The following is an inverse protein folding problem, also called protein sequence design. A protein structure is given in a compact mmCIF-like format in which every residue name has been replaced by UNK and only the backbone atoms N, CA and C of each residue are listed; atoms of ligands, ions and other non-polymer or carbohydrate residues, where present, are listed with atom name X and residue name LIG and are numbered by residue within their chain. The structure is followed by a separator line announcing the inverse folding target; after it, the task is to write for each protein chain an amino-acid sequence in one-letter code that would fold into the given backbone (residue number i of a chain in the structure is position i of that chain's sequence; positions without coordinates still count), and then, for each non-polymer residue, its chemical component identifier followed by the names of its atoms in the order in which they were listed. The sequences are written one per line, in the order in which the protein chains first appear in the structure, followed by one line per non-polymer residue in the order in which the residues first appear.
data_IF_272250575159
#
_entry.id   IF_272250575159
#
_cell.length_a   1.000
_cell.length_b   1.000
_cell.length_c   1.000
_cell.angle_alpha   90.00
_cell.angle_beta   90.00
_cell.angle_gamma   90.00
#
_symmetry.space_group_name_H-M   'P 1'
#
loop_
_entity.id
_entity.type
_entity.pdbx_description
1 polymer ?
#
# COMPACT_ATOMS: atom_id res chain seq x y z
N UNK A 1 -4.04 -31.57 37.57
CA UNK A 1 -3.11 -30.63 38.57
C UNK A 1 -2.57 -29.33 37.12
N UNK A 2 -3.10 -28.21 37.25
CA UNK A 2 -2.02 -27.27 36.62
C UNK A 2 -0.82 -27.31 36.48
N UNK A 3 0.13 -27.00 35.48
CA UNK A 3 1.65 -26.66 35.74
C UNK A 3 1.98 -25.24 36.34
N UNK A 4 2.97 -24.95 36.97
CA UNK A 4 2.95 -24.30 37.27
C UNK A 4 3.60 -22.80 36.63
N UNK A 5 4.07 -23.75 35.54
CA UNK A 5 3.96 -22.70 34.65
C UNK A 5 2.86 -21.94 33.62
N UNK A 6 1.88 -23.08 33.72
CA UNK A 6 0.52 -22.38 33.39
C UNK A 6 -0.05 -21.09 34.01
N UNK A 7 0.26 -21.29 35.19
CA UNK A 7 -0.54 -20.48 36.26
C UNK A 7 0.28 -19.09 35.80
N UNK A 8 1.49 -18.72 36.05
CA UNK A 8 2.38 -18.31 35.41
C UNK A 8 2.01 -17.24 34.52
N UNK A 9 1.62 -17.66 33.03
CA UNK A 9 0.52 -16.99 31.82
C UNK A 9 -0.55 -16.47 32.50
N UNK A 10 -0.91 -17.32 32.96
CA UNK A 10 -2.55 -17.15 33.68
C UNK A 10 -2.81 -16.01 34.57
N UNK A 11 -1.59 -15.82 35.13
CA UNK A 11 -1.38 -14.01 36.23
C UNK A 11 -0.86 -13.23 34.84
N UNK A 12 -0.34 -13.87 34.19
CA UNK A 12 0.44 -12.69 33.46
C UNK A 12 -0.42 -11.74 32.22
N UNK A 13 -1.40 -12.73 31.69
CA UNK A 13 -2.58 -12.59 31.32
C UNK A 13 -3.79 -11.31 32.06
N UNK A 14 -3.71 -12.29 33.33
CA UNK A 14 -4.90 -11.28 34.16
C UNK A 14 -4.30 -9.67 34.77
N UNK A 15 -2.55 -9.53 34.83
CA UNK A 15 -1.93 -8.49 34.89
C UNK A 15 -1.99 -7.85 33.73
N UNK A 16 -2.08 -8.17 32.99
CA UNK A 16 -2.78 -7.26 31.34
C UNK A 16 -3.42 -6.74 31.19
N UNK A 17 -4.89 -7.76 31.47
CA UNK A 17 -6.07 -7.03 31.49
C UNK A 17 -6.54 -6.05 33.01
N UNK A 18 -5.83 -6.37 33.51
CA UNK A 18 -6.33 -5.29 35.13
C UNK A 18 -5.19 -4.15 34.32
N UNK A 19 -3.75 -3.82 33.94
CA UNK A 19 -3.33 -3.13 33.76
C UNK A 19 -4.04 -1.93 32.09
N UNK A 20 -4.61 -2.76 31.47
CA UNK A 20 -5.20 -2.18 30.63
C UNK A 20 -6.71 -1.53 30.94
N UNK A 21 -7.09 -1.50 32.37
CA UNK A 21 -8.13 -1.17 32.87
C UNK A 21 -8.38 -0.35 34.11
N UNK A 22 -6.83 0.24 34.69
CA UNK A 22 -6.84 0.69 36.01
C UNK A 22 -5.18 1.39 35.61
N UNK A 23 -4.84 1.39 34.61
CA UNK A 23 -3.09 1.91 34.35
C UNK A 23 -2.56 1.20 34.98
N UNK A 24 -1.06 1.68 34.35
CA UNK A 24 -0.17 0.32 34.85
C UNK A 24 0.42 0.54 36.26
N UNK A 25 0.44 -1.13 37.19
CA UNK A 25 0.63 -0.56 38.97
C UNK A 25 1.87 0.30 39.45
N UNK A 26 3.08 0.20 38.19
CA UNK A 26 3.95 0.83 38.47
C UNK A 26 4.29 2.67 38.30
N UNK A 27 3.44 3.02 37.97
CA UNK A 27 2.68 4.33 37.29
C UNK A 27 2.11 4.74 39.34
N UNK A 28 1.08 3.54 39.55
CA UNK A 28 0.70 3.80 40.88
C UNK A 28 1.79 3.89 41.72
N UNK A 29 2.63 3.52 41.81
CA UNK A 29 4.32 3.72 42.47
C UNK A 29 4.16 1.65 43.60
N UNK A 30 3.53 1.12 42.80
CA UNK A 30 3.81 -0.16 43.68
C UNK A 30 4.93 -1.41 42.70
N UNK A 31 6.10 -1.05 43.26
CA UNK A 31 7.27 -2.45 43.28
C UNK A 31 6.55 -3.98 42.95
N UNK A 32 6.60 -4.25 41.50
CA UNK A 32 5.91 -5.59 41.14
C UNK A 32 6.88 -6.98 41.65
N UNK A 33 7.19 -7.50 42.56
CA UNK A 33 7.88 -8.65 42.48
C UNK A 33 7.83 -9.89 42.07
N UNK A 34 7.19 -9.89 40.63
CA UNK A 34 7.25 -11.15 39.48
C UNK A 34 8.70 -10.70 38.74
N UNK A 35 8.22 -9.70 38.40
CA UNK A 35 9.61 -8.78 37.44
C UNK A 35 10.85 -9.24 38.06
N UNK A 36 11.00 -9.25 39.37
CA UNK A 36 12.15 -9.15 39.93
C UNK A 36 12.76 -10.75 40.02
N UNK A 37 11.53 -12.02 39.89
CA UNK A 37 11.98 -13.50 39.59
C UNK A 37 12.46 -13.99 38.23
N UNK A 38 12.19 -13.08 37.20
CA UNK A 38 12.14 -13.05 35.78
C UNK A 38 14.33 -12.71 35.68
N UNK A 39 14.36 -11.83 36.01
CA UNK A 39 15.64 -11.58 35.92
C UNK A 39 16.53 -12.43 36.34
N UNK A 40 16.51 -12.59 38.26
CA UNK A 40 16.83 -13.53 38.66
C UNK A 40 17.55 -14.63 38.38
N UNK A 41 16.80 -15.26 37.05
CA UNK A 41 16.71 -16.68 36.28
C UNK A 41 17.07 -16.81 34.61
N UNK A 42 17.66 -15.70 34.13
CA UNK A 42 17.93 -15.66 32.94
C UNK A 42 19.90 -15.78 33.18
N UNK A 43 20.52 -15.56 34.21
CA UNK A 43 21.79 -15.42 33.80
C UNK A 43 22.47 -17.02 34.37
N UNK A 44 22.44 -17.59 33.36
CA UNK A 44 23.42 -18.60 33.10
C UNK A 44 24.21 -19.21 31.49
N UNK A 45 25.42 -19.00 31.50
CA UNK A 45 25.85 -19.56 29.92
C UNK A 45 26.17 -18.16 29.02
N UNK A 46 26.78 -17.12 29.33
CA UNK A 46 27.67 -17.13 28.25
C UNK A 46 27.97 -17.18 26.60
N UNK A 47 28.33 -16.69 26.01
CA UNK A 47 29.10 -15.20 25.95
C UNK A 47 28.71 -14.28 24.57
N UNK A 48 29.05 -13.51 24.21
CA UNK A 48 30.28 -12.63 24.68
C UNK A 48 30.73 -11.09 23.76
N UNK A 49 31.36 -10.96 24.10
CA UNK A 49 32.24 -9.75 23.25
C UNK A 49 32.08 -8.78 21.77
N UNK A 50 32.43 -7.91 21.57
CA UNK A 50 32.84 -6.70 21.98
C UNK A 50 32.39 -5.51 20.26
N UNK A 51 32.83 -4.22 20.58
CA UNK A 51 32.71 -2.84 21.05
C UNK A 51 31.88 -1.43 20.55
N UNK A 52 32.59 -0.56 20.95
CA UNK A 52 33.13 0.83 19.91
C UNK A 52 31.86 1.60 19.97
N UNK A 53 32.17 3.12 19.49
CA UNK A 53 31.40 4.11 20.40
C UNK A 53 31.14 5.18 19.33
N UNK A 54 30.49 6.34 19.88
CA UNK A 54 30.47 8.01 19.41
C UNK A 54 29.27 8.16 19.07
N UNK A 55 28.73 9.28 19.64
CA UNK A 55 29.03 10.64 19.81
C UNK A 55 28.05 11.35 18.23
N UNK A 56 27.40 12.19 18.22
CA UNK A 56 27.20 13.26 19.30
C UNK A 56 26.31 15.32 18.60
N UNK A 57 25.86 15.63 19.44
CA UNK A 57 25.13 17.05 19.64
C UNK A 57 24.00 16.61 19.37
N UNK A 58 22.83 17.42 19.59
CA UNK A 58 22.45 19.08 20.15
C UNK A 58 21.85 20.13 19.18
N UNK A 59 20.92 20.87 19.37
CA UNK A 59 20.15 21.56 19.09
C UNK A 59 18.96 21.82 17.71
N UNK A 60 18.28 22.20 17.70
CA UNK A 60 17.66 23.45 18.67
C UNK A 60 16.16 23.64 18.21
N UNK A 61 15.31 24.14 18.91
CA UNK A 61 13.91 25.03 19.02
C UNK A 61 13.49 25.17 17.34
N UNK A 62 12.35 25.00 16.78
CA UNK A 62 11.36 25.82 17.46
C UNK A 62 9.79 25.78 17.96
N UNK A 63 8.72 26.30 18.60
CA UNK A 63 7.42 25.89 18.70
C UNK A 63 6.67 27.16 18.96
N UNK A 64 6.82 28.00 18.09
CA UNK A 64 5.98 29.80 18.15
C UNK A 64 4.18 28.98 17.46
N UNK A 65 3.70 29.60 18.45
CA UNK A 65 2.26 29.86 18.66
C UNK A 65 1.59 30.80 19.64
N UNK A 66 2.15 31.83 19.16
CA UNK A 66 1.49 32.88 19.47
C UNK A 66 0.50 33.69 19.81
N UNK A 67 -0.63 34.02 21.06
CA UNK A 67 -1.75 34.88 20.89
C UNK A 67 -1.53 35.71 22.44
N UNK A 68 -1.17 36.77 22.27
CA UNK A 68 -1.37 37.53 23.46
C UNK A 68 -2.85 37.28 24.26
N UNK A 69 -3.05 37.81 25.34
CA UNK A 69 -3.97 38.84 26.00
C UNK A 69 -3.67 39.51 27.62
N UNK A 70 -3.06 40.47 27.76
CA UNK A 70 -3.32 41.44 28.60
C UNK A 70 -3.63 41.13 30.13
N UNK A 71 -3.01 42.33 30.92
CA UNK A 71 -2.90 42.01 32.77
C UNK A 71 -3.98 43.15 32.98
N UNK A 72 -4.81 42.63 34.44
CA UNK A 72 -5.34 43.13 35.31
C UNK A 72 -4.35 43.42 36.98
N UNK A 73 -4.59 44.76 37.48
CA UNK A 73 -4.35 45.05 38.79
C UNK A 73 -3.73 43.48 39.67
N UNK A 74 -2.66 43.67 40.41
CA UNK A 74 -2.66 44.86 41.30
C UNK A 74 -2.60 44.93 43.02
N UNK A 75 -2.44 44.19 43.78
CA UNK A 75 -2.04 44.91 45.09
C UNK A 75 -0.94 44.78 46.17
N UNK A 76 -0.27 45.16 46.85
CA UNK A 76 0.80 45.26 47.31
C UNK A 76 1.23 44.54 49.09
N UNK A 77 2.38 44.59 49.48
CA UNK A 77 3.06 44.12 50.51
C UNK A 77 3.40 42.71 50.91
N UNK A 78 4.37 42.35 51.10
CA UNK A 78 5.15 42.52 51.93
C UNK A 78 5.04 41.76 54.07
N UNK A 79 5.32 41.20 54.24
CA UNK A 79 7.42 40.48 54.19
C UNK A 79 6.68 39.42 55.14
N UNK A 80 7.48 38.56 55.10
CA UNK A 80 8.03 37.01 56.16
C UNK A 80 8.65 36.45 55.80
N UNK A 81 9.69 36.41 57.01
CA UNK A 81 11.53 35.65 56.56
C UNK A 81 11.32 34.26 57.35
N UNK A 82 12.63 33.76 57.43
CA UNK A 82 12.73 32.88 58.31
C UNK A 82 12.86 31.88 58.13
N UNK A 83 13.55 30.69 57.90
CA UNK A 83 14.43 29.60 57.98
C UNK A 83 13.85 28.04 58.37
N UNK A 84 14.70 27.38 57.84
CA UNK A 84 14.75 25.89 58.13
C UNK A 84 14.89 25.09 59.35
N UNK A 85 14.44 24.59 60.07
CA UNK A 85 14.61 23.24 60.46
C UNK A 85 13.97 21.48 60.61
N UNK A 86 14.44 20.57 60.87
CA UNK A 86 13.88 19.14 60.65
C UNK A 86 12.98 18.87 61.89
N UNK A 87 12.05 17.60 61.65
CA UNK A 87 11.55 17.06 62.81
C UNK A 87 11.08 15.95 62.53
N UNK A 88 11.71 14.49 62.10
CA UNK A 88 11.01 13.22 61.55
C UNK A 88 9.80 12.66 62.52
N UNK A 89 8.57 13.09 62.86
CA UNK A 89 7.55 12.69 63.73
C UNK A 89 7.33 11.25 63.13
N UNK A 90 6.98 10.20 63.88
CA UNK A 90 6.57 9.40 63.22
C UNK A 90 5.16 9.18 64.28
N UNK A 91 4.22 9.65 63.39
CA UNK A 91 2.92 9.88 63.90
C UNK A 91 2.29 8.47 63.95
N UNK A 92 1.42 8.06 64.97
CA UNK A 92 0.65 6.88 65.25
C UNK A 92 -0.27 6.58 64.57
N UNK A 93 -0.89 5.16 64.27
CA UNK A 93 -2.17 4.57 63.17
C UNK A 93 -3.20 5.12 63.60
N UNK A 94 -3.62 6.05 62.64
CA UNK A 94 -5.07 6.27 62.19
C UNK A 94 -5.72 5.33 61.11
N UNK A 95 -6.69 4.99 60.85
CA UNK A 95 -7.02 4.33 59.86
C UNK A 95 -7.51 5.42 58.62
N UNK A 96 -6.45 5.29 57.58
CA UNK A 96 -6.33 5.90 56.04
C UNK A 96 -7.47 5.36 55.53
N UNK A 97 -8.57 6.18 55.35
CA UNK A 97 -10.36 6.30 54.48
C UNK A 97 -9.81 6.80 53.03
N UNK A 98 -9.76 6.10 52.04
CA UNK A 98 -9.53 6.21 50.65
C UNK A 98 -11.18 6.61 50.31
N UNK A 99 -11.57 7.79 49.65
CA UNK A 99 -12.48 8.37 49.12
C UNK A 99 -12.26 7.89 47.41
N UNK A 100 -12.77 7.61 46.60
CA UNK A 100 -12.70 7.93 45.00
C UNK A 100 -13.51 9.34 45.18
N UNK A 101 -12.59 10.15 44.70
CA UNK A 101 -13.55 11.40 43.99
C UNK A 101 -13.76 11.71 42.84
N UNK A 102 -12.92 10.58 41.92
CA UNK A 102 -12.68 11.15 40.53
C UNK A 102 -14.43 10.14 39.61
N UNK A 103 -14.89 11.11 39.36
CA UNK A 103 -16.01 11.42 38.04
C UNK A 103 -15.95 10.30 36.96
N UNK A 104 -15.87 8.84 36.90
CA UNK A 104 -15.82 8.48 36.29
C UNK A 104 -16.88 7.66 35.38
N UNK A 105 -17.17 9.59 35.15
CA UNK A 105 -18.72 9.32 34.33
C UNK A 105 -18.58 9.38 33.11
N UNK A 106 -17.50 8.44 32.33
CA UNK A 106 -18.27 8.44 30.94
C UNK A 106 -17.86 6.98 30.76
N UNK A 107 -19.27 6.60 31.19
CA UNK A 107 -19.75 5.13 31.01
C UNK A 107 -19.93 5.09 29.11
N UNK A 108 -19.07 4.21 29.00
CA UNK A 108 -19.35 3.86 27.62
C UNK A 108 -20.49 2.22 27.98
N UNK A 109 -21.98 2.66 27.48
CA UNK A 109 -22.81 1.58 28.21
C UNK A 109 -22.89 0.65 26.57
N UNK A 110 -23.16 -0.20 26.71
CA UNK A 110 -22.55 -1.51 25.92
C UNK A 110 -23.55 -0.93 24.27
N UNK A 111 -23.12 -1.21 23.31
CA UNK A 111 -23.76 -0.78 22.16
C UNK A 111 -25.43 -1.42 21.89
N UNK A 112 -25.40 -0.67 20.52
CA UNK A 112 -27.05 -1.01 20.81
C UNK A 112 -27.32 -2.36 20.74
N UNK A 113 -26.10 -3.26 19.73
CA UNK A 113 -26.48 -4.94 19.36
C UNK A 113 -25.90 -5.59 20.57
N UNK A 114 -24.59 -5.36 21.55
CA UNK A 114 -24.48 -6.13 22.92
C UNK A 114 -25.43 -6.18 24.12
N UNK A 115 -26.15 -4.94 23.82
CA UNK A 115 -27.53 -4.82 24.59
C UNK A 115 -28.49 -5.94 24.01
N UNK A 116 -28.67 -5.58 22.38
CA UNK A 116 -29.41 -6.93 22.12
C UNK A 116 -28.92 -8.71 22.32
N UNK A 117 -27.67 -8.80 21.92
CA UNK A 117 -27.02 -10.12 22.37
C UNK A 117 -27.34 -10.59 23.74
N UNK A 118 -26.79 -9.87 24.91
CA UNK A 118 -27.08 -9.47 26.46
C UNK A 118 -28.67 -9.94 26.64
N UNK A 119 -29.40 -9.28 25.99
CA UNK A 119 -31.11 -9.44 26.28
C UNK A 119 -31.59 -10.75 25.74
N UNK A 120 -31.15 -11.10 24.90
CA UNK A 120 -31.15 -12.73 23.53
C UNK A 120 -30.74 -13.43 24.62
N UNK A 121 -30.21 -13.43 25.78
CA UNK A 121 -30.05 -14.60 26.42
C UNK A 121 -29.24 -15.84 25.73
N UNK A 122 -28.58 -15.61 24.67
CA UNK A 122 -27.86 -16.97 23.70
C UNK A 122 -26.55 -16.51 23.80
N UNK A 123 -25.77 -17.64 23.83
CA UNK A 123 -24.38 -17.46 23.89
C UNK A 123 -24.10 -17.53 22.54
N UNK A 124 -23.12 -16.32 22.09
CA UNK A 124 -22.37 -16.20 20.56
C UNK A 124 -22.09 -17.13 20.20
N UNK A 125 -22.69 -17.67 18.96
CA UNK A 125 -22.58 -19.83 18.30
C UNK A 125 -20.90 -19.12 17.55
N UNK A 126 -20.26 -20.31 17.76
CA UNK A 126 -19.13 -20.49 16.63
C UNK A 126 -19.26 -20.18 15.12
N UNK A 127 -20.62 -20.55 14.80
CA UNK A 127 -20.97 -20.19 13.56
C UNK A 127 -21.40 -18.76 13.25
N UNK A 128 -22.13 -18.02 13.83
CA UNK A 128 -22.11 -16.52 14.04
C UNK A 128 -20.93 -15.54 13.86
N UNK A 129 -20.28 -16.45 14.76
CA UNK A 129 -18.40 -15.73 14.48
C UNK A 129 -17.75 -15.98 13.22
N UNK A 130 -17.74 -17.14 12.51
CA UNK A 130 -17.14 -17.11 11.19
C UNK A 130 -18.40 -16.88 10.30
N UNK A 131 -19.35 -16.39 10.57
CA UNK A 131 -20.46 -15.69 9.31
C UNK A 131 -19.74 -14.04 9.30
N UNK A 132 -19.56 -13.49 10.72
CA UNK A 132 -19.07 -12.20 10.93
C UNK A 132 -17.49 -12.17 10.22
N UNK A 133 -16.44 -13.10 10.86
CA UNK A 133 -15.64 -13.17 9.84
C UNK A 133 -15.59 -13.14 8.42
N UNK A 134 -16.70 -13.81 7.74
CA UNK A 134 -17.06 -14.02 6.26
C UNK A 134 -17.82 -13.16 5.34
N UNK A 135 -18.19 -12.16 6.38
CA UNK A 135 -18.84 -10.61 5.70
C UNK A 135 -17.62 -9.76 6.16
N UNK A 136 -16.52 -9.40 6.98
CA UNK A 136 -15.70 -8.37 7.05
C UNK A 136 -14.40 -8.77 5.67
N UNK A 137 -14.44 -10.23 5.79
CA UNK A 137 -13.78 -10.61 4.14
C UNK A 137 -14.02 -10.45 3.08
N UNK A 138 -15.65 -10.02 2.56
CA UNK A 138 -16.50 -9.63 2.14
C UNK A 138 -16.49 -8.29 1.34
N UNK A 139 -16.72 -7.75 2.60
CA UNK A 139 -16.78 -5.93 2.43
C UNK A 139 -15.20 -5.55 2.19
N UNK A 140 -14.11 -6.16 2.53
CA UNK A 140 -12.90 -6.22 2.10
C UNK A 140 -12.67 -6.49 0.18
N UNK A 141 -13.56 -7.45 -0.23
CA UNK A 141 -13.50 -7.48 -1.64
C UNK A 141 -14.58 -6.66 -2.80
N UNK A 142 -15.69 -5.97 -1.25
CA UNK A 142 -16.55 -5.28 -2.28
C UNK A 142 -15.82 -3.52 -2.14
N UNK A 143 -15.22 -3.11 -1.00
CA UNK A 143 -14.35 -1.85 -1.01
C UNK A 143 -13.36 -1.82 -3.19
N UNK A 144 -12.76 -2.91 -3.27
CA UNK A 144 -12.18 -2.74 -4.44
C UNK A 144 -13.10 -2.44 -5.47
N UNK A 145 -14.35 -2.55 -5.67
CA UNK A 145 -15.12 -2.31 -6.43
C UNK A 145 -15.80 -0.80 -6.18
N UNK A 146 -16.01 -0.83 -4.83
CA UNK A 146 -16.15 0.61 -4.49
C UNK A 146 -15.47 1.85 -4.51
N UNK A 147 -14.26 1.33 -4.57
CA UNK A 147 -13.04 2.33 -4.70
C UNK A 147 -12.95 2.55 -6.47
N UNK A 148 -13.22 1.66 -7.36
CA UNK A 148 -13.02 1.81 -8.82
C UNK A 148 -14.36 2.70 -8.71
N UNK A 149 -15.43 2.59 -8.40
CA UNK A 149 -16.39 3.51 -8.97
C UNK A 149 -16.38 4.74 -8.02
N UNK A 150 -15.86 4.96 -7.10
CA UNK A 150 -14.96 6.29 -6.09
C UNK A 150 -14.27 6.73 -7.31
N UNK A 151 -13.11 6.37 -8.08
CA UNK A 151 -12.56 6.34 -9.13
C UNK A 151 -12.81 7.24 -10.28
N UNK A 152 -14.14 6.39 -10.91
CA UNK A 152 -14.70 6.60 -11.45
C UNK A 152 -15.04 8.00 -11.60
N UNK A 153 -15.88 8.03 -10.76
CA UNK A 153 -16.29 9.54 -10.02
C UNK A 153 -15.47 10.72 -10.16
N UNK A 154 -14.05 10.32 -9.63
CA UNK A 154 -13.48 11.20 -9.19
C UNK A 154 -12.53 11.36 -10.53
N UNK A 155 -12.72 11.82 -11.58
CA UNK A 155 -12.39 12.74 -12.77
C UNK A 155 -10.79 13.84 -12.58
N UNK A 156 -11.20 14.27 -11.34
CA UNK A 156 -9.54 14.78 -10.86
C UNK A 156 -8.07 13.90 -10.58
N UNK A 157 -8.73 12.88 -9.26
CA UNK A 157 -7.59 11.84 -9.31
C UNK A 157 -7.42 11.31 -9.99
N UNK A 158 -7.94 10.60 -10.88
CA UNK A 158 -7.38 10.05 -12.61
C UNK A 158 -6.82 10.73 -13.33
N UNK A 159 -6.96 11.35 -13.36
CA UNK A 159 -6.17 12.76 -14.12
C UNK A 159 -4.57 12.81 -13.71
N UNK A 160 -4.71 13.03 -12.34
CA UNK A 160 -3.37 13.19 -11.40
C UNK A 160 -2.86 12.10 -11.68
N UNK A 161 -2.87 10.68 -11.77
CA UNK A 161 -2.52 9.99 -11.52
C UNK A 161 -1.63 9.26 -13.08
N UNK A 162 -2.71 9.69 -14.00
CA UNK A 162 -2.28 9.57 -15.28
C UNK A 162 -0.91 10.71 -16.04
N UNK A 163 -1.30 11.92 -15.60
CA UNK A 163 -0.54 13.26 -15.71
C UNK A 163 1.16 13.54 -14.67
N UNK A 164 1.14 12.31 -13.55
CA UNK A 164 1.92 12.55 -12.58
C UNK A 164 2.71 12.51 -13.52
N UNK A 165 3.17 11.64 -13.80
CA UNK A 165 4.79 11.78 -14.72
C UNK A 165 4.87 12.92 -15.63
N UNK A 166 4.17 13.39 -16.62
CA UNK A 166 4.36 15.20 -16.99
C UNK A 166 4.87 16.22 -15.80
N UNK A 167 3.97 16.19 -14.87
CA UNK A 167 4.05 17.44 -13.47
C UNK A 167 5.48 17.07 -13.04
N UNK A 168 5.65 15.81 -12.37
CA UNK A 168 7.14 15.65 -11.60
C UNK A 168 7.72 15.59 -12.84
N UNK A 169 8.38 15.31 -14.05
CA UNK A 169 8.99 15.75 -15.15
C UNK A 169 9.02 17.52 -15.58
N UNK A 170 8.57 17.99 -14.92
CA UNK A 170 8.21 19.86 -14.75
C UNK A 170 8.75 20.39 -13.09
N UNK A 171 8.37 19.63 -12.48
CA UNK A 171 8.38 20.21 -11.18
C UNK A 171 10.54 20.21 -10.66
N UNK A 172 10.48 19.29 -11.24
CA UNK A 172 12.32 18.90 -11.12
C UNK A 172 12.78 20.00 -11.57
N UNK A 173 12.24 21.07 -11.98
CA UNK A 173 13.19 22.59 -12.16
C UNK A 173 12.62 23.47 -11.20
N UNK A 174 12.30 23.18 -10.15
CA UNK A 174 11.81 24.19 -8.79
C UNK A 174 12.06 23.59 -8.20
N UNK A 175 12.87 24.35 -7.21
CA UNK A 175 13.22 23.91 -5.84
C UNK A 175 12.72 24.27 -4.45
N UNK A 176 11.98 23.26 -3.95
CA UNK A 176 11.38 23.70 -2.62
C UNK A 176 9.44 24.70 -2.65
N UNK A 177 9.46 25.30 -2.75
CA UNK A 177 9.45 26.80 -2.65
C UNK A 177 8.03 26.76 -3.66
N UNK A 178 8.95 27.45 -4.98
CA UNK A 178 8.24 27.52 -6.16
C UNK A 178 7.48 26.03 -6.50
N UNK A 179 7.36 24.83 -6.13
CA UNK A 179 6.53 23.66 -6.04
C UNK A 179 5.08 23.81 -6.20
N UNK A 180 5.05 24.71 -4.82
CA UNK A 180 3.25 24.74 -4.46
C UNK A 180 2.77 25.40 -5.40
N UNK A 181 3.05 26.78 -5.81
CA UNK A 181 2.25 27.60 -7.01
C UNK A 181 2.07 26.80 -8.29
N UNK A 182 3.06 26.10 -8.56
CA UNK A 182 2.95 25.55 -9.89
C UNK A 182 2.54 23.77 -9.90
N UNK A 183 2.16 23.52 -8.57
CA UNK A 183 1.13 21.91 -7.95
C UNK A 183 -0.26 22.10 -8.54
N UNK A 184 -0.50 23.52 -8.51
CA UNK A 184 -1.98 23.81 -9.05
C UNK A 184 -2.33 22.90 -10.02
N UNK A 185 -2.95 21.67 -9.78
CA UNK A 185 -3.45 20.83 -10.85
C UNK A 185 -4.57 20.75 -12.11
N UNK A 186 -4.96 21.78 -11.26
CA UNK A 186 -6.33 22.53 -12.52
C UNK A 186 -5.60 23.12 -13.42
N UNK A 187 -4.51 24.27 -13.40
CA UNK A 187 -3.98 24.82 -14.03
C UNK A 187 -2.36 25.23 -14.07
N UNK A 188 -2.02 23.80 -14.36
CA UNK A 188 -0.52 23.81 -14.60
C UNK A 188 0.46 24.39 -15.54
N UNK A 189 1.34 25.42 -15.45
CA UNK A 189 1.72 26.68 -16.18
C UNK A 189 2.87 26.08 -17.57
N UNK A 190 2.31 26.81 -18.36
CA UNK A 190 3.11 26.52 -19.71
C UNK A 190 3.15 25.61 -20.47
N UNK A 191 4.14 24.82 -20.27
CA UNK A 191 4.49 23.57 -21.48
C UNK A 191 4.02 22.70 -20.37
N UNK A 192 3.85 22.65 -18.70
CA UNK A 192 2.69 21.29 -18.24
C UNK A 192 1.73 21.60 -18.83
N UNK A 193 0.81 22.68 -18.51
CA UNK A 193 -0.54 22.57 -19.40
C UNK A 193 -0.47 22.01 -20.80
N UNK A 194 0.35 22.34 -21.91
CA UNK A 194 0.19 22.08 -22.66
C UNK A 194 0.55 20.56 -23.17
N UNK A 195 1.17 19.90 -22.75
CA UNK A 195 1.46 18.22 -22.50
C UNK A 195 0.24 17.67 -21.70
N UNK A 196 -0.57 18.01 -20.64
CA UNK A 196 -1.81 17.76 -20.36
C UNK A 196 -2.52 17.65 -20.67
N UNK A 197 -3.15 19.08 -21.31
CA UNK A 197 -3.65 19.08 -22.20
C UNK A 197 -3.89 18.29 -23.44
N UNK A 198 -2.57 17.82 -24.07
CA UNK A 198 -2.80 16.97 -25.34
C UNK A 198 -2.96 15.47 -24.67
N UNK A 199 -2.11 15.46 -23.25
CA UNK A 199 -2.77 13.99 -22.77
C UNK A 199 -4.36 13.56 -22.46
N UNK A 200 -4.81 14.82 -21.89
CA UNK A 200 -6.49 14.68 -21.80
C UNK A 200 -7.23 14.14 -22.80
N UNK A 201 -6.88 15.25 -23.93
CA UNK A 201 -7.49 15.06 -25.08
C UNK A 201 -6.80 13.89 -26.00
N UNK A 202 -5.77 13.49 -25.84
CA UNK A 202 -5.38 11.82 -26.54
C UNK A 202 -6.15 10.67 -25.61
N UNK A 203 -6.33 11.39 -24.59
CA UNK A 203 -7.27 9.89 -23.48
C UNK A 203 -8.39 9.76 -24.37
N UNK A 204 -8.92 11.21 -24.34
CA UNK A 204 -10.79 11.11 -24.85
C UNK A 204 -10.94 10.39 -26.39
N UNK A 205 -9.83 10.98 -26.80
CA UNK A 205 -9.66 10.76 -28.58
C UNK A 205 -9.33 9.08 -28.57
N UNK A 206 -9.06 8.56 -27.17
CA UNK A 206 -8.21 7.17 -27.60
C UNK A 206 -9.79 6.17 -27.80
N UNK A 207 -10.81 6.44 -27.32
CA UNK A 207 -12.14 6.01 -27.15
C UNK A 207 -12.57 5.79 -28.60
N UNK A 208 -12.96 6.91 -29.45
CA UNK A 208 -13.12 6.97 -30.53
C UNK A 208 -12.40 6.95 -32.14
N UNK A 209 -11.17 7.17 -31.63
CA UNK A 209 -10.08 7.23 -32.68
C UNK A 209 -9.45 5.77 -32.73
N UNK A 210 -9.11 6.06 -34.51
CA UNK A 210 -8.79 4.52 -35.27
C UNK A 210 -7.12 4.29 -34.73
N UNK A 211 -6.98 5.25 -34.07
CA UNK A 211 -5.56 4.82 -33.89
C UNK A 211 -5.11 4.84 -32.48
N UNK A 212 -5.75 5.02 -31.25
CA UNK A 212 -5.66 4.50 -30.25
C UNK A 212 -5.43 6.16 -29.47
N UNK A 213 -5.92 7.17 -29.74
CA UNK A 213 -5.54 8.70 -29.39
C UNK A 213 -4.34 9.30 -29.67
N UNK A 214 -3.55 8.46 -30.77
CA UNK A 214 -2.07 8.74 -31.11
C UNK A 214 -2.96 9.51 -32.32
N UNK A 215 -1.89 10.77 -33.22
CA UNK A 215 -1.96 11.39 -34.40
C UNK A 215 -2.01 10.30 -35.37
N UNK A 216 -2.52 10.10 -37.07
CA UNK A 216 -2.85 9.67 -37.34
C UNK A 216 -1.57 9.10 -38.44
N UNK A 217 -0.58 10.38 -38.00
CA UNK A 217 0.87 9.97 -38.74
C UNK A 217 2.30 10.43 -37.50
N UNK A 218 3.16 9.76 -37.94
CA UNK A 218 3.79 10.36 -37.23
C UNK A 218 4.71 11.67 -37.57
N UNK A 219 5.18 12.09 -36.92
CA UNK A 219 6.04 13.48 -36.95
C UNK A 219 7.46 13.19 -38.29
N UNK A 220 6.97 13.76 -39.12
CA UNK A 220 8.00 13.72 -40.71
C UNK A 220 9.95 13.73 -40.34
N UNK A 221 9.95 12.20 -39.91
CA UNK A 221 11.76 12.73 -39.67
C UNK A 221 12.37 11.81 -41.06
N UNK A 222 13.70 11.91 -41.23
CA UNK A 222 14.70 10.99 -41.50
C UNK A 222 14.35 9.63 -41.31
N UNK A 223 15.18 8.78 -42.44
CA UNK A 223 15.04 7.58 -41.90
C UNK A 223 16.01 7.07 -40.62
N UNK A 224 17.20 7.90 -40.73
CA UNK A 224 18.40 7.78 -40.04
C UNK A 224 17.91 8.54 -38.46
N UNK A 225 17.68 9.17 -38.79
CA UNK A 225 17.28 10.06 -37.36
C UNK A 225 16.50 9.26 -36.10
N UNK A 226 15.42 8.98 -37.27
CA UNK A 226 13.91 8.04 -36.41
C UNK A 226 14.28 6.15 -36.07
N UNK A 227 15.81 6.04 -36.71
CA UNK A 227 16.22 4.48 -36.33
C UNK A 227 17.23 5.24 -35.07
N UNK A 228 17.73 6.25 -35.19
CA UNK A 228 18.66 6.41 -34.16
C UNK A 228 18.22 6.97 -32.75
N UNK A 229 16.61 7.56 -33.08
CA UNK A 229 16.00 7.82 -31.79
C UNK A 229 16.00 6.53 -31.11
N UNK A 230 14.92 5.61 -32.05
CA UNK A 230 14.33 4.39 -31.49
C UNK A 230 15.46 3.45 -30.97
N UNK A 231 16.85 3.44 -31.55
CA UNK A 231 18.12 2.76 -30.81
C UNK A 231 18.44 3.04 -29.58
N UNK A 232 18.69 4.76 -29.64
CA UNK A 232 18.85 5.52 -27.75
C UNK A 232 17.98 5.19 -27.29
N UNK A 233 17.04 5.53 -27.14
CA UNK A 233 15.74 4.94 -26.02
C UNK A 233 15.76 3.27 -25.50
N UNK A 234 15.39 2.11 -26.76
CA UNK A 234 15.98 1.15 -26.70
C UNK A 234 17.38 0.81 -25.85
N UNK A 235 17.84 1.27 -25.52
CA UNK A 235 19.74 1.33 -25.43
C UNK A 235 19.31 1.86 -23.90
N UNK A 236 18.96 2.84 -23.64
CA UNK A 236 18.01 3.33 -22.23
C UNK A 236 17.19 2.29 -21.18
N UNK A 237 16.21 2.32 -22.00
CA UNK A 237 15.35 1.35 -21.38
C UNK A 237 15.81 -0.07 -21.13
N UNK A 238 17.34 -0.53 -21.85
CA UNK A 238 17.88 -2.04 -21.13
C UNK A 238 18.81 -1.43 -20.40
N UNK A 239 19.24 -0.20 -20.86
CA UNK A 239 19.94 0.03 -18.98
C UNK A 239 19.19 0.14 -17.94
N UNK A 240 18.12 0.70 -18.13
CA UNK A 240 17.28 0.94 -16.75
C UNK A 240 16.76 -0.37 -16.32
N UNK A 241 16.41 -1.38 -17.15
CA UNK A 241 15.79 -2.46 -16.87
C UNK A 241 16.83 -3.84 -16.35
N UNK A 242 18.20 -2.97 -16.63
CA UNK A 242 19.01 -3.90 -15.79
C UNK A 242 19.61 -3.60 -14.85
N UNK A 243 20.00 -1.91 -14.66
CA UNK A 243 20.08 -1.59 -13.10
C UNK A 243 19.06 -1.84 -11.80
N UNK A 244 17.71 -1.84 -12.50
CA UNK A 244 16.90 -1.78 -11.46
C UNK A 244 16.80 -3.30 -11.26
N UNK A 245 16.93 -4.58 -12.31
CA UNK A 245 17.46 -5.69 -11.93
C UNK A 245 18.05 -6.00 -11.09
N UNK A 246 19.35 -5.58 -11.16
CA UNK A 246 21.06 -5.54 -10.34
C UNK A 246 20.36 -4.78 -8.97
N UNK A 247 19.86 -3.78 -8.98
CA UNK A 247 18.85 -3.62 -7.75
C UNK A 247 17.98 -3.74 -6.89
N UNK A 248 17.24 -5.15 -7.49
CA UNK A 248 16.77 -5.72 -6.89
C UNK A 248 14.92 -4.95 -7.03
N UNK A 249 15.21 -4.00 -7.80
CA UNK A 249 13.81 -2.85 -7.72
C UNK A 249 12.70 -3.50 -8.64
N UNK A 250 11.69 -3.28 -8.00
CA UNK A 250 10.31 -4.21 -8.95
C UNK A 250 9.96 -2.78 -9.81
N UNK A 251 9.89 -2.94 -11.34
CA UNK A 251 9.89 -1.97 -12.50
C UNK A 251 8.14 -2.51 -12.66
N UNK A 252 7.49 -1.78 -13.12
CA UNK A 252 6.08 -1.35 -13.61
C UNK A 252 6.04 -2.10 -15.07
N UNK A 253 5.33 -2.83 -15.66
CA UNK A 253 4.98 -4.16 -16.41
C UNK A 253 4.24 -3.18 -17.84
N UNK A 254 5.30 -3.29 -18.60
CA UNK A 254 5.00 -2.38 -20.32
C UNK A 254 4.56 -3.95 -21.35
N UNK A 255 3.84 -3.42 -22.35
CA UNK A 255 3.50 -4.39 -23.33
C UNK A 255 4.89 -4.48 -24.53
N UNK A 256 4.64 -6.13 -24.73
CA UNK A 256 5.64 -6.33 -25.70
C UNK A 256 6.10 -6.03 -27.00
N UNK A 257 6.79 -5.05 -27.04
CA UNK A 257 7.09 -4.04 -28.43
C UNK A 257 6.60 -2.75 -27.72
N UNK A 258 6.20 -2.04 -26.82
CA UNK A 258 5.98 -0.73 -26.36
C UNK A 258 7.17 -0.54 -25.36
N UNK A 259 7.37 0.90 -25.72
CA UNK A 259 8.79 1.45 -25.24
C UNK A 259 8.36 2.06 -23.37
N UNK A 260 8.99 1.81 -22.67
CA UNK A 260 9.40 2.73 -21.49
C UNK A 260 8.96 4.24 -21.43
N UNK A 261 8.11 4.20 -20.15
CA UNK A 261 8.01 5.94 -19.84
C UNK A 261 8.79 6.57 -18.96
N UNK A 262 10.15 6.60 -19.70
CA UNK A 262 11.32 6.85 -18.63
C UNK A 262 11.01 8.10 -18.13
N UNK A 263 11.25 8.92 -17.30
CA UNK A 263 10.93 10.45 -16.79
C UNK A 263 12.15 11.41 -17.35
N UNK A 264 12.64 11.29 -18.41
CA UNK A 264 13.72 12.12 -19.53
C UNK A 264 12.65 12.39 -20.53
N UNK A 265 11.69 13.46 -19.68
CA UNK A 265 10.19 14.17 -20.45
C UNK A 265 10.79 15.88 -21.10
N UNK A 266 11.86 16.42 -20.59
CA UNK A 266 12.26 17.69 -20.88
C UNK A 266 12.39 17.68 -21.82
N UNK A 267 11.76 17.84 -23.32
CA UNK A 267 11.37 18.33 -24.37
C UNK A 267 9.96 19.17 -25.25
N UNK A 268 9.85 20.22 -26.24
CA UNK A 268 8.93 20.64 -26.39
C UNK A 268 7.96 19.55 -27.33
N UNK A 269 8.20 18.85 -27.85
CA UNK A 269 7.69 17.73 -28.57
C UNK A 269 7.59 16.46 -27.78
N UNK A 270 6.83 15.73 -27.58
CA UNK A 270 6.64 14.63 -27.26
C UNK A 270 7.29 13.64 -28.02
N UNK A 271 7.94 12.59 -27.30
CA UNK A 271 8.78 11.46 -27.54
C UNK A 271 7.76 10.34 -28.41
N UNK A 272 6.90 10.07 -27.81
CA UNK A 272 5.66 9.41 -28.78
C UNK A 272 5.45 10.06 -30.05
N UNK A 273 5.50 11.26 -30.50
CA UNK A 273 4.82 11.78 -32.08
C UNK A 273 5.95 11.54 -32.63
N UNK A 274 7.08 11.20 -32.00
CA UNK A 274 8.33 11.13 -33.23
C UNK A 274 8.60 9.52 -33.43
N UNK A 275 8.65 9.12 -32.34
CA UNK A 275 9.04 7.53 -32.33
C UNK A 275 7.84 6.87 -32.67
N UNK A 276 6.86 6.81 -32.15
CA UNK A 276 5.29 6.20 -31.83
C UNK A 276 5.84 5.69 -30.04
N UNK A 277 4.80 5.12 -29.54
CA UNK A 277 4.73 3.76 -28.08
C UNK A 277 5.28 3.48 -28.50
N UNK A 278 5.58 2.08 -29.48
CA UNK A 278 6.10 1.02 -29.97
C UNK A 278 6.83 0.79 -31.37
N UNK A 279 7.83 0.09 -30.96
CA UNK A 279 7.32 -0.98 -32.31
C UNK A 279 6.71 -1.69 -32.70
N UNK A 280 5.41 -1.22 -33.34
CA UNK A 280 4.63 -1.49 -34.15
C UNK A 280 4.80 -2.81 -34.86
N UNK A 281 4.99 -4.04 -34.53
CA UNK A 281 4.72 -5.53 -35.55
C UNK A 281 3.65 -5.79 -35.95
N UNK A 282 3.60 -6.44 -37.17
CA UNK A 282 2.12 -6.82 -37.43
C UNK A 282 1.95 -8.21 -36.78
N UNK A 283 0.78 -8.23 -36.54
CA UNK A 283 0.46 -9.60 -35.41
C UNK A 283 -0.27 -10.59 -37.27
N UNK A 284 0.82 -11.03 -37.44
CA UNK A 284 0.69 -12.03 -38.54
C UNK A 284 0.42 -13.24 -37.94
N UNK A 285 -0.34 -14.32 -38.63
CA UNK A 285 -0.23 -15.60 -38.03
C UNK A 285 0.26 -16.79 -38.82
N UNK A 286 1.15 -17.50 -38.24
CA UNK A 286 2.25 -18.35 -38.63
C UNK A 286 1.73 -19.00 -39.98
N UNK A 287 2.15 -18.82 -41.34
CA UNK A 287 1.29 -20.07 -42.07
C UNK A 287 1.81 -21.11 -41.88
N UNK A 288 0.27 -21.80 -41.98
CA UNK A 288 0.63 -23.27 -41.59
C UNK A 288 0.95 -24.27 -42.71
N UNK A 289 1.20 -23.73 -44.00
CA UNK A 289 0.85 -24.32 -45.24
C UNK A 289 -0.23 -24.99 -45.95
N UNK A 290 0.16 -25.81 -46.84
CA UNK A 290 -1.08 -26.34 -47.50
C UNK A 290 -1.77 -27.59 -46.88
N UNK A 291 -2.82 -27.52 -46.60
CA UNK A 291 -3.57 -28.74 -45.90
C UNK A 291 -3.79 -29.81 -46.89
N UNK A 292 -2.40 -31.11 -46.88
CA UNK A 292 -3.17 -32.06 -47.61
C UNK A 292 -3.81 -32.80 -47.42
N UNK A 293 -3.75 -33.28 -45.93
CA UNK A 293 -4.75 -34.42 -45.34
C UNK A 293 -6.49 -34.39 -45.37
N UNK A 294 -7.63 -34.49 -45.68
CA UNK A 294 -8.28 -34.39 -45.13
C UNK A 294 -9.20 -35.30 -44.74
N UNK A 295 -8.54 -36.78 -44.58
CA UNK A 295 -9.52 -37.75 -43.29
C UNK A 295 -8.46 -37.81 -42.35
N UNK A 296 -9.19 -38.08 -41.30
CA UNK A 296 -7.89 -38.28 -39.95
C UNK A 296 -7.57 -37.25 -39.24
N UNK A 297 -6.96 -37.34 -37.80
CA UNK A 297 -5.86 -36.75 -37.10
C UNK A 297 -4.94 -36.83 -37.48
N UNK A 298 -3.85 -36.28 -38.00
CA UNK A 298 -2.33 -35.96 -37.74
C UNK A 298 -2.26 -35.52 -36.39
N UNK A 299 -1.13 -36.47 -35.49
CA UNK A 299 -1.20 -36.80 -34.15
C UNK A 299 0.79 -36.85 -33.95
N UNK A 300 1.44 -36.27 -33.35
CA UNK A 300 2.77 -37.13 -33.13
C UNK A 300 2.86 -38.42 -33.37
N UNK A 301 1.94 -39.34 -33.01
CA UNK A 301 1.99 -40.88 -32.90
C UNK A 301 1.41 -40.80 -34.13
N UNK A 302 1.20 -40.27 -35.33
CA UNK A 302 0.81 -40.53 -36.84
C UNK A 302 -0.61 -40.33 -36.85
N UNK A 303 -1.22 -40.73 -37.64
CA UNK A 303 -2.84 -40.55 -38.33
C UNK A 303 -3.61 -41.55 -38.50
N UNK A 304 -4.35 -40.76 -36.98
CA UNK A 304 -5.11 -41.46 -36.31
C UNK A 304 -6.35 -41.50 -37.06
N UNK A 305 -7.05 -42.26 -37.72
CA UNK A 305 -7.95 -42.24 -39.06
C UNK A 305 -9.12 -42.96 -37.79
N UNK A 306 -10.70 -42.36 -37.31
CA UNK A 306 -11.49 -42.71 -36.76
C UNK A 306 -12.58 -44.02 -37.60
N UNK A 307 -12.66 -45.10 -36.78
CA UNK A 307 -13.77 -45.94 -36.67
C UNK A 307 -14.76 -45.76 -37.88
N UNK A 308 -15.75 -44.53 -37.81
CA UNK A 308 -16.18 -43.88 -38.41
C UNK A 308 -16.09 -43.27 -40.06
N UNK A 309 -14.79 -42.78 -40.22
CA UNK A 309 -14.21 -42.51 -40.98
C UNK A 309 -13.74 -44.07 -42.09
N UNK A 310 -12.83 -45.06 -41.16
CA UNK A 310 -12.97 -45.95 -41.98
C UNK A 310 -14.21 -46.54 -42.53
N UNK A 311 -15.32 -46.88 -42.02
CA UNK A 311 -16.41 -47.14 -42.19
C UNK A 311 -17.39 -46.28 -43.33
N UNK A 312 -17.58 -45.44 -43.79
CA UNK A 312 -17.63 -44.02 -44.49
C UNK A 312 -16.75 -44.66 -46.49
N UNK A 313 -15.42 -44.96 -45.65
CA UNK A 313 -14.24 -44.78 -47.13
C UNK A 313 -14.48 -46.27 -47.33
N UNK A 314 -14.67 -47.70 -46.46
CA UNK A 314 -14.55 -49.34 -46.64
C UNK A 314 -15.76 -49.11 -47.60
N UNK A 315 -17.33 -48.74 -47.35
CA UNK A 315 -18.35 -48.90 -47.52
C UNK A 315 -19.08 -50.31 -46.56
N UNK A 316 -19.96 -50.49 -46.93
CA UNK A 316 -20.73 -51.83 -45.70
C UNK A 316 -20.23 -52.55 -46.41
N UNK A 317 -19.59 -53.63 -44.97
CA UNK A 317 -18.46 -54.60 -45.53
C UNK A 317 -19.73 -55.81 -45.00
N UNK A 318 -19.74 -56.62 -46.77
CA UNK A 318 -20.85 -57.33 -47.07
C UNK A 318 -20.12 -58.75 -46.61
N UNK A 319 -20.47 -59.42 -45.45
CA UNK A 319 -20.28 -60.37 -44.78
C UNK A 319 -21.29 -61.44 -45.55
N UNK A 320 -20.16 -62.01 -46.33
CA UNK A 320 -20.75 -63.35 -47.33
C UNK A 320 -20.42 -64.62 -46.20
N UNK A 321 -22.02 -64.67 -45.27
CA UNK A 321 -22.42 -65.55 -44.58
C UNK A 321 -22.22 -66.99 -45.65
N UNK A 322 -20.97 -67.62 -44.48
CA UNK A 322 -20.60 -68.91 -44.67
C UNK A 322 -21.43 -69.84 -44.20
N UNK A 323 -22.02 -70.59 -45.12
CA UNK A 323 -23.31 -72.13 -44.70
C UNK A 323 -22.69 -72.47 -44.04
#
# INVERSE_FOLDING_TARGET
MMSDSEKLDALEIQRRNFEAQFGSLEDMGYIDKTKVRKSSKKNKEHNDSEDDSGSGNDSSNDSESDSEEFNGFSENEEKGEDDYDENDTQLKGQPKTVKFTENFNTFKGPSKDELKMARAGKPISLKELKEKQRLALKNATANNSEEQEHLVNDLQLQRLLDESHLLAGSSERFSGADLLDTIDFEDPIGKARLRTLNARVRKLASINGKNGGLPARLEKMPMSMRKGMIKKQLEREAEFEKEAKEAGIVLSKKRKGEFRNLATGDRVTNKSDRIGTGIKKATKMRDRGLKINSVGRSTRNGLVITPKEIAKVSGPSNKRKKR
#
